data_IF_986255748193
#
_entry.id   IF_986255748193
#
_cell.length_a   1.000
_cell.length_b   1.000
_cell.length_c   1.000
_cell.angle_alpha   90.00
_cell.angle_beta   90.00
_cell.angle_gamma   90.00
#
_symmetry.space_group_name_H-M   'P 1'
#
loop_
_entity.id
_entity.type
_entity.pdbx_description
1 polymer ?
#
# COMPACT_ATOMS: atom_id res chain seq x y z
N UNK A 1 -27.93 12.07 -20.68
CA UNK A 1 -27.72 12.13 -19.49
C UNK A 1 -26.22 11.20 -19.56
N UNK A 2 -25.17 12.06 -19.55
CA UNK A 2 -24.13 11.11 -19.57
C UNK A 2 -23.67 10.56 -17.71
N UNK A 3 -22.48 9.72 -17.79
CA UNK A 3 -21.63 9.16 -16.87
C UNK A 3 -22.04 7.78 -16.58
N UNK A 4 -20.77 6.94 -16.50
CA UNK A 4 -19.69 6.56 -16.71
C UNK A 4 -19.19 5.44 -17.13
N UNK A 5 -18.32 4.91 -17.90
CA UNK A 5 -17.35 3.61 -17.74
C UNK A 5 -16.90 3.39 -16.69
N UNK A 6 -16.62 2.10 -16.40
CA UNK A 6 -15.43 1.21 -16.36
C UNK A 6 -15.98 -0.12 -15.30
N UNK A 7 -15.05 -1.23 -16.05
CA UNK A 7 -14.68 -2.56 -15.56
C UNK A 7 -15.15 -3.19 -14.44
N UNK A 8 -16.36 -3.77 -14.82
CA UNK A 8 -17.15 -5.20 -14.89
C UNK A 8 -16.29 -6.21 -15.05
N UNK A 9 -15.05 -6.46 -14.18
CA UNK A 9 -14.79 -8.26 -14.36
C UNK A 9 -15.93 -9.21 -14.76
N UNK A 10 -15.86 -10.00 -15.77
CA UNK A 10 -17.00 -11.24 -15.94
C UNK A 10 -17.72 -11.95 -14.68
N UNK A 11 -18.48 -12.26 -14.65
CA UNK A 11 -19.11 -12.30 -13.17
C UNK A 11 -18.59 -14.37 -13.20
N UNK A 12 -18.36 -14.53 -14.67
CA UNK A 12 -17.71 -16.26 -14.11
C UNK A 12 -16.67 -16.38 -13.94
N UNK A 13 -16.06 -15.08 -13.26
CA UNK A 13 -14.38 -15.63 -12.63
C UNK A 13 -14.36 -15.19 -11.40
N UNK A 14 -15.51 -14.51 -11.03
CA UNK A 14 -15.71 -14.43 -9.50
C UNK A 14 -16.81 -15.00 -8.77
N UNK A 15 -17.77 -15.78 -9.53
CA UNK A 15 -19.22 -16.69 -9.22
C UNK A 15 -20.00 -15.91 -8.53
N UNK A 16 -20.46 -14.62 -8.63
CA UNK A 16 -21.37 -13.74 -8.31
C UNK A 16 -20.95 -12.23 -8.80
N UNK A 17 -22.07 -11.55 -8.05
CA UNK A 17 -21.68 -10.15 -8.73
C UNK A 17 -20.39 -9.52 -7.76
N UNK A 18 -19.31 -9.11 -8.70
CA UNK A 18 -18.08 -8.50 -8.19
C UNK A 18 -18.02 -7.04 -7.82
N UNK A 19 -18.84 -6.48 -6.39
CA UNK A 19 -18.88 -5.58 -5.80
C UNK A 19 -17.83 -5.11 -5.87
N UNK A 20 -17.03 -4.02 -6.57
CA UNK A 20 -15.88 -3.46 -6.28
C UNK A 20 -15.73 -2.92 -4.56
N UNK A 21 -15.91 -2.13 -4.81
CA UNK A 21 -16.43 -1.80 -3.26
C UNK A 21 -16.51 -2.87 -2.27
N UNK A 22 -17.05 -4.06 -2.25
CA UNK A 22 -16.96 -5.25 -1.40
C UNK A 22 -15.36 -5.96 -1.01
N UNK A 23 -14.76 -6.14 -2.49
CA UNK A 23 -13.78 -6.70 -2.39
C UNK A 23 -12.66 -5.93 -2.05
N UNK A 24 -12.52 -4.69 -1.81
CA UNK A 24 -11.41 -3.58 -1.11
C UNK A 24 -11.78 -3.28 0.36
N UNK A 25 -12.73 -4.16 0.86
CA UNK A 25 -12.91 -3.53 2.28
C UNK A 25 -11.94 -4.36 3.13
N UNK A 26 -11.30 -4.10 3.99
CA UNK A 26 -10.67 -4.37 4.93
C UNK A 26 -11.39 -4.90 6.15
N UNK A 27 -11.66 -6.37 6.35
CA UNK A 27 -12.60 -7.09 6.96
C UNK A 27 -12.01 -7.44 8.23
N UNK A 28 -10.97 -7.68 8.21
CA UNK A 28 -10.40 -7.37 9.95
C UNK A 28 -9.04 -6.54 9.66
N UNK A 29 -9.24 -5.53 10.79
CA UNK A 29 -8.23 -4.36 11.01
C UNK A 29 -6.95 -5.09 10.86
N UNK A 30 -6.74 -5.96 12.26
CA UNK A 30 -5.34 -6.80 12.52
C UNK A 30 -4.51 -7.48 11.35
N UNK A 31 -5.35 -7.42 9.87
CA UNK A 31 -4.83 -7.81 8.78
C UNK A 31 -3.63 -6.46 8.73
N UNK A 32 -3.94 -5.57 8.52
CA UNK A 32 -3.50 -4.10 8.67
C UNK A 32 -1.67 -4.55 9.59
N UNK A 33 -1.43 -4.66 10.43
CA UNK A 33 -0.65 -4.94 11.48
C UNK A 33 0.19 -6.31 10.97
N UNK A 34 -0.32 -7.64 10.26
CA UNK A 34 -0.15 -8.61 9.43
C UNK A 34 1.07 -8.04 8.24
N UNK A 35 0.08 -7.10 7.93
CA UNK A 35 0.78 -6.60 6.51
C UNK A 35 2.44 -5.76 6.71
N UNK A 36 1.75 -4.80 7.73
CA UNK A 36 3.19 -4.19 8.48
C UNK A 36 4.46 -5.13 8.92
N UNK A 37 3.93 -6.31 9.50
CA UNK A 37 5.16 -7.55 9.79
C UNK A 37 5.69 -8.30 8.97
N UNK A 38 5.06 -8.34 7.69
CA UNK A 38 5.46 -8.79 6.67
C UNK A 38 6.20 -8.37 5.78
N UNK A 39 5.95 -6.83 5.34
CA UNK A 39 6.74 -5.81 4.94
C UNK A 39 7.85 -5.81 5.59
N UNK A 40 8.25 -5.71 6.68
CA UNK A 40 9.40 -5.78 7.30
C UNK A 40 10.33 -6.87 6.58
N UNK A 41 10.14 -7.53 5.98
CA UNK A 41 10.75 -8.87 5.54
C UNK A 41 10.97 -8.41 4.21
N UNK A 42 10.33 -7.69 2.91
CA UNK A 42 10.34 -7.34 1.91
C UNK A 42 11.63 -6.59 1.68
N UNK A 43 12.05 -6.82 0.14
CA UNK A 43 13.07 -5.93 -0.10
C UNK A 43 12.10 -4.36 -0.50
N UNK A 44 13.35 -3.67 -0.74
CA UNK A 44 12.85 -2.12 -0.52
C UNK A 44 11.93 -1.82 -2.15
N UNK A 45 11.94 -2.69 -3.26
CA UNK A 45 10.86 -2.20 -4.33
C UNK A 45 9.86 -3.19 -4.18
N UNK A 46 9.50 -4.10 -3.20
CA UNK A 46 8.23 -4.88 -3.36
C UNK A 46 7.50 -4.21 -2.04
N UNK A 47 8.65 -3.73 -0.95
CA UNK A 47 7.60 -2.46 -0.67
C UNK A 47 6.74 -1.46 -0.67
N UNK A 48 7.35 -1.04 -1.87
CA UNK A 48 6.97 0.47 -2.56
C UNK A 48 5.45 -0.18 -2.99
N UNK A 49 5.94 -1.29 -3.79
CA UNK A 49 4.96 -2.20 -4.50
C UNK A 49 3.29 -2.12 -3.24
N UNK A 50 3.52 -3.28 -2.31
CA UNK A 50 3.01 -3.43 -1.34
C UNK A 50 2.06 -1.78 -0.70
N UNK A 51 2.88 -0.84 -0.40
CA UNK A 51 2.52 0.52 -0.20
C UNK A 51 1.64 1.08 -1.41
N UNK A 52 1.88 0.86 -2.51
CA UNK A 52 1.51 1.60 -3.59
C UNK A 52 -0.48 1.00 -3.93
N UNK A 53 -0.32 -0.56 -3.67
CA UNK A 53 -1.30 -1.14 -3.52
C UNK A 53 -2.10 -0.76 -2.02
N UNK A 54 -2.02 -0.96 -1.18
CA UNK A 54 -2.22 -0.41 0.23
C UNK A 54 -3.07 1.16 0.10
N UNK A 55 -2.15 1.90 -0.66
CA UNK A 55 -2.74 3.08 -1.02
C UNK A 55 -3.97 3.27 -1.39
N UNK A 56 -3.95 2.08 -2.47
CA UNK A 56 -5.24 1.98 -3.60
C UNK A 56 -6.29 1.75 -2.97
N UNK A 57 -6.27 0.75 -1.71
CA UNK A 57 -7.23 0.26 -1.73
C UNK A 57 -7.78 0.99 -0.32
N UNK A 58 -6.82 1.72 0.65
CA UNK A 58 -7.25 2.80 1.43
C UNK A 58 -8.42 4.00 0.65
N UNK A 59 -8.07 4.57 -0.51
CA UNK A 59 -8.38 5.70 -1.15
C UNK A 59 -10.22 5.25 -2.07
N UNK A 60 -9.97 4.12 -1.86
CA UNK A 60 -11.63 3.41 -1.97
C UNK A 60 -12.27 3.19 -1.01
N UNK A 61 -12.30 3.18 0.28
CA UNK A 61 -13.07 2.84 1.69
C UNK A 61 -12.73 4.01 2.86
N UNK A 62 -13.42 4.45 2.96
CA UNK A 62 -13.57 5.53 4.22
C UNK A 62 -13.39 4.49 6.04
N UNK A 63 -13.94 3.45 5.47
CA UNK A 63 -14.23 2.04 6.03
C UNK A 63 -12.77 1.79 6.66
N UNK A 64 -11.84 1.52 5.55
CA UNK A 64 -10.48 1.20 5.15
C UNK A 64 -9.54 2.47 6.23
N UNK A 65 -9.29 3.91 6.14
CA UNK A 65 -9.16 4.90 6.95
C UNK A 65 -9.85 4.56 8.94
N UNK A 66 -10.82 4.07 8.57
CA UNK A 66 -11.09 3.96 10.67
C UNK A 66 -10.28 2.57 10.73
N UNK A 67 -10.89 1.51 9.92
CA UNK A 67 -9.78 0.28 10.32
C UNK A 67 -7.91 0.76 10.66
N UNK A 68 -7.41 1.63 9.56
CA UNK A 68 -6.35 2.48 9.86
C UNK A 68 -5.86 2.87 11.06
N UNK A 69 -7.17 3.55 11.61
CA UNK A 69 -7.07 4.37 12.85
C UNK A 69 -7.10 3.52 13.74
N UNK A 70 -7.88 2.83 14.04
CA UNK A 70 -8.57 1.36 15.17
C UNK A 70 -6.78 0.67 15.43
N UNK A 71 -6.01 0.29 14.33
CA UNK A 71 -4.91 0.10 14.65
C UNK A 71 -4.03 1.01 14.93
N UNK A 72 -4.13 2.20 14.84
CA UNK A 72 -3.04 2.80 15.30
C UNK A 72 -1.61 2.69 14.55
N UNK A 73 -2.21 2.98 12.79
CA UNK A 73 -1.55 2.94 11.45
C UNK A 73 -0.11 3.91 11.33
N UNK A 74 -0.41 5.24 11.86
CA UNK A 74 0.52 6.34 12.22
C UNK A 74 1.97 5.80 13.40
N UNK A 75 0.90 5.29 14.07
CA UNK A 75 2.07 4.99 15.09
C UNK A 75 3.07 3.65 14.60
N UNK A 76 2.61 2.38 14.37
CA UNK A 76 3.38 1.54 13.96
C UNK A 76 4.56 2.19 12.67
N UNK A 77 4.01 2.71 11.70
CA UNK A 77 4.91 3.75 10.28
C UNK A 77 5.75 4.37 10.77
N UNK A 78 5.41 5.19 12.40
CA UNK A 78 6.65 6.10 13.22
C UNK A 78 7.44 5.69 13.55
N UNK A 79 7.44 4.53 14.25
CA UNK A 79 8.23 3.55 14.99
C UNK A 79 9.59 2.56 13.65
N UNK A 80 8.59 2.45 12.66
CA UNK A 80 9.40 2.23 11.12
C UNK A 80 10.41 3.27 10.50
N UNK A 81 9.79 4.55 10.62
CA UNK A 81 10.72 5.36 10.24
C UNK A 81 12.28 5.38 10.15
N UNK A 82 13.05 5.27 11.73
CA UNK A 82 14.42 5.13 12.00
C UNK A 82 15.01 4.10 10.87
N UNK A 83 14.47 2.95 10.25
CA UNK A 83 15.36 1.75 9.79
C UNK A 83 14.74 2.02 8.32
N UNK A 84 13.88 2.75 7.64
CA UNK A 84 13.56 3.39 6.23
C UNK A 84 14.91 3.96 5.64
N UNK A 85 15.43 3.36 4.67
CA UNK A 85 15.97 3.75 3.56
C UNK A 85 15.70 5.37 3.20
N UNK A 86 16.39 6.29 3.41
CA UNK A 86 16.38 7.47 2.65
C UNK A 86 16.45 7.22 1.54
N UNK A 87 15.27 7.43 0.70
CA UNK A 87 15.10 7.68 -0.65
C UNK A 87 14.92 8.87 -0.90
N UNK A 88 16.35 10.20 -0.65
CA UNK A 88 16.57 11.01 -1.42
C UNK A 88 16.68 11.08 -3.22
N UNK A 89 15.62 11.46 -3.47
CA UNK A 89 15.70 12.33 -5.19
C UNK A 89 16.75 13.26 -5.45
N UNK A 90 18.01 12.58 -5.40
CA UNK A 90 19.20 13.47 -5.88
C UNK A 90 20.22 13.94 -4.36
N UNK A 91 21.47 13.40 -4.05
CA UNK A 91 22.45 13.19 -4.19
C UNK A 91 23.49 12.13 -4.64
N UNK A 92 24.08 13.19 -5.99
CA UNK A 92 24.97 12.80 -6.81
C UNK A 92 26.23 11.19 -6.51
N UNK A 93 25.83 10.80 -7.51
CA UNK A 93 27.25 9.86 -8.05
C UNK A 93 27.99 11.06 -8.82
N UNK A 94 28.61 11.98 -7.91
CA UNK A 94 30.25 12.40 -8.31
C UNK A 94 31.07 11.73 -6.99
N UNK A 95 31.63 11.22 -7.17
CA UNK A 95 33.20 10.78 -6.94
C UNK A 95 33.78 9.48 -7.19
N UNK A 96 34.53 9.50 -7.87
CA UNK A 96 35.47 8.53 -8.11
C UNK A 96 36.63 9.20 -9.39
N UNK A 97 36.90 10.09 -9.47
CA UNK A 97 38.11 10.41 -9.93
C UNK A 97 39.22 10.73 -8.82
N UNK A 98 39.65 9.50 -8.75
CA UNK A 98 41.93 10.38 -8.30
C UNK A 98 42.35 9.13 -7.86
N UNK A 99 42.97 8.65 -9.18
CA UNK A 99 44.75 7.83 -8.29
C UNK A 99 44.69 6.53 -9.21
N UNK A 100 44.73 6.21 -10.04
CA UNK A 100 46.25 5.70 -10.83
C UNK A 100 46.36 5.39 -12.31
#
# INVERSE_FOLDING_TARGET
MSIDDHSAVPPELVGGEFDMELNFVIQDAQNIQHMLELLDHCPPSLQAEIWSVFIAILRKSVRNLQACTDVGLIHHVLQRLPRAETVVAGEDDTSHDSAK
#
